data_IF_767050995661
#
_entry.id   IF_767050995661
#
_cell.length_a   1.000
_cell.length_b   1.000
_cell.length_c   1.000
_cell.angle_alpha   90.00
_cell.angle_beta   90.00
_cell.angle_gamma   90.00
#
_symmetry.space_group_name_H-M   'P 1'
#
loop_
_entity.id
_entity.type
_entity.pdbx_description
1 polymer ?
#
# COMPACT_ATOMS: atom_id res chain seq x y z
N UNK A 1 12.02 1.40 -24.38
CA UNK A 1 12.47 1.35 -22.38
C UNK A 1 11.96 -0.12 -21.55
N UNK A 2 12.78 -1.08 -21.43
CA UNK A 2 12.15 -2.59 -21.07
C UNK A 2 11.55 -2.82 -20.02
N UNK A 3 10.04 -2.50 -20.06
CA UNK A 3 9.42 -3.00 -18.88
C UNK A 3 9.82 -4.39 -18.26
N UNK A 4 10.64 -5.25 -19.04
CA UNK A 4 11.41 -6.42 -18.55
C UNK A 4 12.43 -6.20 -17.00
N UNK A 5 13.31 -5.11 -16.96
CA UNK A 5 13.93 -5.25 -16.31
C UNK A 5 13.66 -4.43 -14.91
N UNK A 6 12.63 -3.60 -14.71
CA UNK A 6 11.85 -2.56 -13.68
C UNK A 6 11.36 -4.42 -13.16
N UNK A 7 10.85 -5.02 -13.67
CA UNK A 7 9.90 -6.79 -13.15
C UNK A 7 11.47 -7.04 -12.27
N UNK A 8 12.45 -7.14 -12.43
CA UNK A 8 13.48 -8.10 -11.94
C UNK A 8 13.94 -7.64 -10.72
N UNK A 9 14.07 -5.60 -10.98
CA UNK A 9 14.68 -4.44 -9.91
C UNK A 9 12.97 -4.61 -8.92
N UNK A 10 12.49 -4.69 -9.01
CA UNK A 10 11.21 -4.73 -7.98
C UNK A 10 10.85 -6.17 -7.10
N UNK A 11 11.43 -7.08 -7.83
CA UNK A 11 10.88 -8.46 -7.30
C UNK A 11 12.71 -8.95 -6.62
N UNK A 12 13.79 -8.02 -6.59
CA UNK A 12 14.71 -8.86 -5.98
C UNK A 12 14.51 -8.37 -4.22
N UNK A 13 14.09 -9.70 -3.73
CA UNK A 13 14.17 -9.83 -2.21
C UNK A 13 15.32 -10.26 -2.13
N UNK A 14 15.97 -9.50 -0.45
CA UNK A 14 17.00 -9.89 0.32
C UNK A 14 16.42 -10.74 0.96
N UNK A 15 17.05 -11.82 0.80
CA UNK A 15 17.28 -12.64 1.83
C UNK A 15 17.63 -12.39 3.44
N UNK A 16 16.59 -11.64 4.11
CA UNK A 16 17.11 -11.92 5.29
C UNK A 16 17.52 -13.12 6.39
N UNK A 17 18.63 -13.49 6.94
CA UNK A 17 19.10 -14.83 7.60
C UNK A 17 17.92 -14.61 8.61
N UNK A 18 17.70 -15.83 9.20
CA UNK A 18 17.45 -15.55 10.56
C UNK A 18 18.02 -15.04 12.00
N UNK A 19 17.69 -13.67 12.01
CA UNK A 19 18.06 -12.80 13.18
C UNK A 19 17.74 -13.39 14.18
N UNK A 20 18.36 -13.50 15.54
CA UNK A 20 18.39 -13.76 16.81
C UNK A 20 17.14 -12.87 17.18
N UNK A 21 15.93 -12.68 16.80
CA UNK A 21 15.42 -11.58 17.81
C UNK A 21 14.03 -12.38 18.23
N UNK A 22 14.84 -12.54 19.38
CA UNK A 22 13.87 -13.73 20.43
C UNK A 22 12.91 -12.71 20.39
N UNK A 23 11.60 -13.03 20.09
CA UNK A 23 10.16 -12.40 20.37
C UNK A 23 9.60 -13.51 21.21
N UNK A 24 8.51 -13.07 22.07
CA UNK A 24 7.86 -14.43 22.46
C UNK A 24 6.92 -14.91 21.32
N UNK A 25 6.55 -13.96 20.22
CA UNK A 25 5.38 -14.38 19.34
C UNK A 25 5.79 -14.93 17.89
N UNK A 26 5.28 -16.37 18.03
CA UNK A 26 5.26 -16.97 16.57
C UNK A 26 5.26 -16.50 15.35
N UNK A 27 6.36 -16.29 14.25
CA UNK A 27 6.06 -15.26 13.03
C UNK A 27 5.16 -16.27 12.30
N UNK A 28 3.78 -16.32 11.96
CA UNK A 28 3.07 -17.03 11.10
C UNK A 28 2.43 -16.02 10.12
N UNK A 29 2.50 -14.43 10.13
CA UNK A 29 2.60 -14.07 9.11
C UNK A 29 3.65 -14.57 7.93
N UNK A 30 2.76 -14.48 6.63
CA UNK A 30 3.22 -14.45 5.56
C UNK A 30 2.99 -12.84 4.56
N UNK A 31 4.00 -12.81 3.56
CA UNK A 31 3.88 -12.05 2.81
C UNK A 31 2.78 -11.22 2.41
N UNK A 32 1.14 -12.39 2.07
CA UNK A 32 0.26 -11.92 1.48
C UNK A 32 -0.89 -11.81 2.89
N UNK A 33 -0.48 -12.22 4.02
CA UNK A 33 -1.31 -11.89 5.25
C UNK A 33 -1.23 -10.47 5.65
N UNK A 34 0.15 -9.92 5.40
CA UNK A 34 0.62 -8.44 5.72
C UNK A 34 -0.10 -7.60 4.98
N UNK A 35 -0.02 -8.41 3.77
CA UNK A 35 -0.84 -7.06 2.41
C UNK A 35 -2.37 -6.78 2.76
N UNK A 36 -3.03 -8.25 2.95
CA UNK A 36 -4.36 -8.31 3.27
C UNK A 36 -4.61 -7.19 4.52
N UNK A 37 -3.85 -7.83 5.38
CA UNK A 37 -4.10 -6.98 6.52
C UNK A 37 -4.47 -5.39 6.52
N UNK A 38 -3.10 -5.11 5.81
CA UNK A 38 -3.07 -3.85 5.48
C UNK A 38 -3.98 -2.85 4.42
N UNK A 39 -4.60 -3.98 3.31
CA UNK A 39 -6.05 -3.74 2.27
C UNK A 39 -6.88 -3.45 3.11
N UNK A 40 -7.23 -4.39 4.33
CA UNK A 40 -8.58 -4.40 5.16
C UNK A 40 -8.33 -3.13 6.30
N UNK A 41 -7.21 -2.76 6.49
CA UNK A 41 -6.95 -1.29 7.34
C UNK A 41 -7.30 -0.22 6.77
N UNK A 42 -7.21 -0.13 5.27
CA UNK A 42 -7.54 1.04 4.62
C UNK A 42 -8.51 0.83 3.88
N UNK A 43 -9.51 -0.07 3.71
CA UNK A 43 -11.23 -0.34 3.55
C UNK A 43 -12.11 0.17 5.01
N UNK A 44 -12.33 1.29 5.16
CA UNK A 44 -12.61 1.85 6.45
C UNK A 44 -14.38 2.75 5.83
N UNK A 45 -14.41 3.29 6.96
CA UNK A 45 -16.23 4.38 6.94
C UNK A 45 -15.61 6.04 5.97
N UNK A 46 -13.97 6.03 5.65
CA UNK A 46 -14.34 6.85 5.08
C UNK A 46 -14.47 6.69 3.57
N UNK A 47 -14.11 5.68 2.94
CA UNK A 47 -14.44 5.52 1.33
C UNK A 47 -16.13 5.17 1.63
N UNK A 48 -17.23 4.52 2.39
CA UNK A 48 -18.38 4.52 1.98
C UNK A 48 -18.87 5.49 2.62
N UNK A 49 -18.88 6.18 3.51
CA UNK A 49 -19.28 7.27 4.23
C UNK A 49 -19.01 8.01 2.99
N UNK A 50 -17.99 8.94 3.47
CA UNK A 50 -17.06 10.39 3.08
C UNK A 50 -17.03 10.60 1.36
N UNK A 51 -17.21 9.44 0.82
CA UNK A 51 -17.37 9.48 -1.08
C UNK A 51 -18.20 10.15 -1.16
N UNK A 52 -20.11 9.85 -0.96
CA UNK A 52 -20.72 10.23 -0.87
C UNK A 52 -20.96 11.92 -1.05
N UNK A 53 -20.20 12.16 0.41
CA UNK A 53 -20.56 13.43 1.08
C UNK A 53 -19.57 14.50 -0.19
N UNK A 54 -18.56 13.68 -0.71
CA UNK A 54 -17.46 14.71 -1.70
C UNK A 54 -17.89 14.73 -3.12
N UNK A 55 -18.53 13.25 -3.56
CA UNK A 55 -19.68 13.43 -4.79
C UNK A 55 -20.92 14.64 -4.86
N UNK A 56 -21.45 14.83 -3.48
CA UNK A 56 -22.49 15.57 -3.78
C UNK A 56 -21.93 17.25 -3.33
N UNK A 57 -21.12 17.69 -2.70
CA UNK A 57 -20.65 18.78 -2.00
C UNK A 57 -19.51 19.81 -2.97
N UNK A 58 -18.36 18.53 -3.56
CA UNK A 58 -16.85 19.44 -3.53
C UNK A 58 -16.88 18.52 -5.30
N UNK A 59 -16.93 17.52 -5.73
CA UNK A 59 -16.23 17.10 -6.85
C UNK A 59 -17.48 16.34 -8.13
N UNK A 60 -18.63 16.16 -7.68
CA UNK A 60 -19.47 15.56 -8.53
C UNK A 60 -19.43 14.55 -9.45
N UNK A 61 -19.63 14.26 -10.70
CA UNK A 61 -19.31 13.37 -11.27
C UNK A 61 -17.82 12.87 -11.78
N UNK A 62 -17.38 14.27 -11.34
CA UNK A 62 -15.93 14.39 -11.37
C UNK A 62 -14.41 13.55 -10.41
N UNK A 63 -15.30 12.95 -9.23
CA UNK A 63 -14.63 12.27 -8.19
C UNK A 63 -13.61 11.50 -8.68
N UNK A 64 -13.78 10.90 -9.86
CA UNK A 64 -12.71 9.82 -10.18
C UNK A 64 -11.78 10.28 -10.41
N UNK A 65 -11.56 11.64 -11.13
CA UNK A 65 -10.25 12.40 -11.07
C UNK A 65 -9.88 12.36 -10.17
N UNK A 66 -10.69 13.30 -8.67
CA UNK A 66 -9.58 13.53 -7.53
C UNK A 66 -9.52 12.10 -6.64
N UNK A 67 -10.17 11.30 -7.00
CA UNK A 67 -9.33 9.64 -6.51
C UNK A 67 -7.80 9.61 -7.10
N UNK A 68 -7.77 9.54 -8.16
CA UNK A 68 -6.90 9.34 -9.26
C UNK A 68 -5.70 9.70 -8.89
N UNK A 69 -5.97 11.58 -8.35
CA UNK A 69 -4.60 12.38 -8.01
C UNK A 69 -4.61 11.56 -6.30
N UNK A 70 -5.64 11.40 -5.85
CA UNK A 70 -5.10 11.08 -4.26
C UNK A 70 -4.25 9.64 -4.46
N UNK A 71 -4.80 8.94 -5.25
CA UNK A 71 -3.95 7.79 -5.60
C UNK A 71 -2.50 7.67 -5.89
N UNK A 72 -2.53 8.96 -6.80
CA UNK A 72 -0.85 9.07 -7.35
C UNK A 72 0.07 9.44 -6.06
N UNK A 73 -0.56 10.20 -5.28
CA UNK A 73 0.24 10.83 -3.95
C UNK A 73 0.22 9.67 -3.16
N UNK A 74 -0.45 8.98 -2.73
CA UNK A 74 -0.62 8.21 -1.81
C UNK A 74 0.63 7.01 -2.35
N UNK A 75 0.80 6.67 -3.63
CA UNK A 75 1.06 5.58 -4.58
C UNK A 75 3.11 6.26 -3.98
N UNK A 76 3.24 7.72 -4.09
CA UNK A 76 4.48 7.82 -4.13
C UNK A 76 4.63 8.24 -2.66
N UNK A 77 3.85 7.90 -1.61
CA UNK A 77 4.09 7.92 -0.07
C UNK A 77 4.37 6.57 0.11
N UNK A 78 3.47 5.52 -0.14
CA UNK A 78 3.86 3.82 0.08
C UNK A 78 5.27 3.58 -0.62
N UNK A 79 5.59 4.28 -1.90
CA UNK A 79 7.07 3.81 -1.93
C UNK A 79 8.23 4.73 -1.34
N UNK A 80 7.85 5.42 -0.72
CA UNK A 80 8.85 6.21 0.30
C UNK A 80 8.89 5.49 1.51
N UNK A 81 7.78 4.65 1.76
CA UNK A 81 7.35 3.63 3.40
C UNK A 81 8.02 2.69 3.07
N UNK A 82 7.90 2.07 1.70
CA UNK A 82 8.48 0.60 1.45
C UNK A 82 10.17 0.76 0.95
N UNK A 83 10.94 2.05 0.98
CA UNK A 83 12.03 2.37 0.85
C UNK A 83 12.66 1.98 2.47
N UNK A 84 11.84 2.78 3.32
CA UNK A 84 12.32 2.94 4.64
C UNK A 84 12.06 1.30 5.43
N UNK A 85 10.96 0.87 4.93
CA UNK A 85 10.78 -0.24 5.93
C UNK A 85 11.82 -2.40 4.69
N UNK A 86 12.63 -1.63 3.90
CA UNK A 86 13.30 -2.27 3.02
C UNK A 86 14.77 -2.29 3.76
N UNK A 87 15.48 -1.19 4.28
CA UNK A 87 16.49 -0.79 4.81
C UNK A 87 16.79 -1.19 5.75
#
# INVERSE_FOLDING_TARGET
>A
MRLSSLRERVFRLKHIPHGNLDTQLRRCLTTVDITLLGIGHMIGAGIYVLTGAVVRNIAGPSIVLSFLFAGVASLLSALCYAEFGAR
#
